data_IF_986741807035
#
_entry.id   IF_986741807035
#
_cell.length_a   1.000
_cell.length_b   1.000
_cell.length_c   1.000
_cell.angle_alpha   90.00
_cell.angle_beta   90.00
_cell.angle_gamma   90.00
#
_symmetry.space_group_name_H-M   'P 1'
#
loop_
_entity.id
_entity.type
_entity.pdbx_description
1 polymer ?
#
# COMPACT_ATOMS: atom_id res chain seq x y z
N UNK A 1 -5.66 -6.06 -19.66
CA UNK A 1 -6.16 -5.76 -18.61
C UNK A 1 -5.90 -4.17 -18.24
N UNK A 2 -7.06 -3.55 -17.52
CA UNK A 2 -6.79 -1.64 -16.90
C UNK A 2 -6.37 -1.55 -16.09
N UNK A 3 -5.54 -1.37 -15.87
CA UNK A 3 -5.21 -0.85 -14.43
C UNK A 3 -5.03 0.41 -13.92
N UNK A 4 -5.98 1.36 -14.79
CA UNK A 4 -6.64 2.58 -14.68
C UNK A 4 -7.87 1.95 -13.22
N UNK A 5 -8.73 1.29 -13.87
CA UNK A 5 -10.06 0.99 -13.11
C UNK A 5 -9.21 0.15 -10.92
N UNK A 6 -7.77 -0.48 -11.18
CA UNK A 6 -7.75 -0.92 -10.44
C UNK A 6 -6.96 0.24 -9.42
N UNK A 7 -6.54 1.24 -10.17
CA UNK A 7 -5.89 2.71 -9.14
C UNK A 7 -7.00 3.25 -9.31
N UNK A 8 -8.29 3.52 -9.49
CA UNK A 8 -9.42 3.98 -9.02
C UNK A 8 -9.96 3.34 -8.25
N UNK A 9 -10.65 2.35 -7.76
CA UNK A 9 -10.85 1.65 -6.88
C UNK A 9 -10.37 1.52 -5.55
N UNK A 10 -8.86 1.35 -5.99
CA UNK A 10 -7.81 1.68 -4.10
C UNK A 10 -7.80 2.92 -4.13
N UNK A 11 -8.46 4.16 -4.91
CA UNK A 11 -7.99 5.51 -4.44
C UNK A 11 -8.47 5.97 -2.94
N UNK A 12 -7.84 7.00 -2.61
CA UNK A 12 -8.31 7.78 -1.53
C UNK A 12 -9.81 7.98 -1.32
N UNK A 13 -10.09 8.90 -2.95
CA UNK A 13 -12.02 8.81 -2.64
C UNK A 13 -12.46 8.24 -2.38
N UNK A 14 -12.06 6.38 -2.92
CA UNK A 14 -13.43 5.38 -2.53
C UNK A 14 -13.30 5.08 -1.16
N UNK A 15 -11.88 5.27 -0.59
CA UNK A 15 -11.44 4.90 0.99
C UNK A 15 -12.84 5.72 2.00
N UNK A 16 -12.64 7.67 1.19
CA UNK A 16 -13.65 8.14 2.21
C UNK A 16 -15.02 8.21 2.05
N UNK A 17 -15.41 7.78 0.87
CA UNK A 17 -16.84 7.20 0.34
C UNK A 17 -17.06 6.11 1.39
N UNK A 18 -16.18 5.19 1.74
CA UNK A 18 -16.64 3.82 2.39
C UNK A 18 -16.93 4.16 3.80
N UNK A 19 -16.22 5.20 4.40
CA UNK A 19 -16.11 5.79 5.57
C UNK A 19 -17.70 6.32 5.84
N UNK A 20 -17.39 7.51 4.89
CA UNK A 20 -19.14 8.40 5.08
C UNK A 20 -20.45 7.44 5.07
N UNK A 21 -20.77 6.64 3.94
CA UNK A 21 -21.56 5.77 4.29
C UNK A 21 -21.74 4.84 5.12
N UNK A 22 -20.23 4.19 5.89
CA UNK A 22 -20.68 3.25 6.85
C UNK A 22 -20.83 4.17 8.33
N UNK A 23 -20.50 5.10 8.22
CA UNK A 23 -20.73 6.46 9.39
C UNK A 23 -22.56 6.26 9.47
N UNK A 24 -23.47 6.02 8.42
CA UNK A 24 -24.57 7.06 8.13
C UNK A 24 -25.37 5.55 8.06
N UNK A 25 -24.51 3.93 8.94
CA UNK A 25 -25.46 2.90 8.83
C UNK A 25 -26.01 2.55 7.46
N UNK A 26 -24.81 2.45 6.54
CA UNK A 26 -25.35 1.58 5.15
C UNK A 26 -25.26 0.17 4.97
N UNK A 27 -26.22 -0.34 4.88
CA UNK A 27 -26.42 -2.16 5.00
C UNK A 27 -25.07 -2.45 4.59
N UNK A 28 -24.30 -3.64 4.67
CA UNK A 28 -23.19 -3.77 4.41
C UNK A 28 -22.13 -3.04 4.30
N UNK A 29 -22.07 -2.07 5.00
CA UNK A 29 -20.88 -1.41 5.56
C UNK A 29 -20.67 -1.28 6.84
N UNK A 30 -20.79 -2.06 7.46
CA UNK A 30 -20.53 -2.39 9.26
C UNK A 30 -19.32 -2.48 9.44
N UNK A 31 -18.53 -3.08 8.66
CA UNK A 31 -16.88 -3.20 8.99
C UNK A 31 -15.54 -2.67 7.80
N UNK A 32 -16.48 -1.88 7.34
CA UNK A 32 -15.14 -1.03 6.54
C UNK A 32 -13.26 -0.61 6.80
N UNK A 33 -13.63 -1.03 8.29
CA UNK A 33 -12.43 -0.24 8.56
C UNK A 33 -11.11 -1.00 8.10
N UNK A 34 -10.90 -1.99 8.12
CA UNK A 34 -9.93 -2.86 7.63
C UNK A 34 -9.58 -2.34 5.85
N UNK A 35 -11.14 -2.35 5.02
CA UNK A 35 -11.08 -2.14 3.84
C UNK A 35 -10.42 -0.33 3.44
N UNK A 36 -11.25 0.49 4.16
CA UNK A 36 -10.78 1.59 4.40
C UNK A 36 -8.98 1.58 4.23
N UNK A 37 -8.83 1.10 5.20
CA UNK A 37 -6.71 1.13 5.61
C UNK A 37 -6.32 0.64 4.55
N UNK A 38 -6.20 -0.24 4.50
CA UNK A 38 -5.69 -1.02 3.04
C UNK A 38 -5.81 -0.57 1.46
N UNK A 39 -7.25 -0.05 1.61
CA UNK A 39 -7.16 1.17 0.21
C UNK A 39 -6.43 2.05 0.24
N UNK A 40 -6.18 3.17 1.45
CA UNK A 40 -5.44 4.32 1.82
C UNK A 40 -3.88 3.81 1.50
N UNK A 41 -3.57 2.73 1.83
CA UNK A 41 -2.20 2.15 2.12
C UNK A 41 -1.79 1.43 0.68
N UNK A 42 -2.41 1.58 0.05
CA UNK A 42 -2.28 1.07 -1.59
C UNK A 42 -2.58 2.45 -2.79
N UNK A 43 -3.22 2.86 -2.35
CA UNK A 43 -3.13 4.33 -2.96
C UNK A 43 -1.40 4.95 -2.64
N UNK A 44 -1.15 5.33 -1.61
CA UNK A 44 -0.08 5.98 -0.78
C UNK A 44 1.41 5.36 -1.49
N UNK A 45 1.27 3.63 -1.72
CA UNK A 45 2.45 3.24 -2.25
C UNK A 45 2.08 3.47 -3.28
N UNK A 46 1.29 3.32 -4.10
CA UNK A 46 1.12 3.84 -5.92
C UNK A 46 1.66 5.18 -5.80
N UNK A 47 1.25 5.90 -5.21
CA UNK A 47 1.47 7.61 -5.68
C UNK A 47 3.04 7.21 -4.97
N UNK A 48 3.77 6.91 -4.46
CA UNK A 48 5.26 7.00 -3.90
C UNK A 48 6.41 6.42 -4.71
N UNK A 49 5.42 5.35 -5.37
CA UNK A 49 6.02 4.36 -6.52
C UNK A 49 6.25 5.30 -7.87
N UNK A 50 5.06 5.89 -8.24
CA UNK A 50 5.09 6.48 -9.56
C UNK A 50 4.49 7.98 -9.53
N UNK A 51 5.88 8.63 -8.72
CA UNK A 51 5.99 10.09 -8.66
C UNK A 51 6.21 10.42 -9.44
N UNK A 52 5.63 11.45 -10.26
CA UNK A 52 6.33 12.32 -11.47
C UNK A 52 6.48 14.07 -11.21
N UNK A 53 6.42 14.50 -10.00
CA UNK A 53 7.04 15.68 -10.16
C UNK A 53 8.42 16.06 -9.60
N UNK A 54 9.17 16.53 -10.65
CA UNK A 54 10.88 16.44 -11.05
C UNK A 54 11.16 17.35 -9.77
N UNK A 55 10.69 18.52 -9.75
CA UNK A 55 11.07 19.70 -8.70
C UNK A 55 11.19 18.73 -7.63
N UNK A 56 10.12 17.86 -7.07
CA UNK A 56 10.45 17.04 -5.93
C UNK A 56 10.34 16.31 -5.92
N UNK A 57 12.05 15.99 -6.39
CA UNK A 57 13.07 15.07 -6.77
C UNK A 57 12.91 14.18 -5.45
N UNK A 58 13.41 12.58 -5.36
CA UNK A 58 13.98 12.02 -4.12
C UNK A 58 14.92 12.95 -3.33
N UNK A 59 14.41 12.64 -2.21
CA UNK A 59 15.43 13.17 -1.25
C UNK A 59 15.67 11.82 0.37
N UNK A 60 16.79 12.19 0.88
CA UNK A 60 16.87 11.79 2.53
C UNK A 60 15.67 12.17 3.35
N UNK A 61 15.11 10.98 3.49
CA UNK A 61 13.65 11.17 4.43
C UNK A 61 12.85 12.01 3.96
N UNK A 62 12.25 11.91 2.41
CA UNK A 62 10.83 12.05 1.70
C UNK A 62 10.05 11.42 2.39
N UNK A 63 8.41 11.94 2.04
CA UNK A 63 7.25 11.18 2.63
C UNK A 63 7.42 9.78 1.76
N UNK A 64 8.13 9.69 0.23
CA UNK A 64 7.94 8.27 -0.08
C UNK A 64 8.54 7.51 0.22
N UNK A 65 9.57 7.93 0.51
CA UNK A 65 11.01 6.75 1.25
C UNK A 65 9.85 6.31 2.52
N UNK A 66 9.46 7.00 3.21
CA UNK A 66 8.67 6.39 4.51
C UNK A 66 7.63 5.52 4.39
N UNK A 67 6.69 6.09 3.41
CA UNK A 67 5.96 5.26 2.75
C UNK A 67 5.94 3.85 2.41
N UNK A 68 7.07 3.65 1.47
CA UNK A 68 7.98 2.59 0.70
C UNK A 68 8.44 1.78 2.22
N UNK A 69 8.60 2.22 2.86
CA UNK A 69 9.53 1.52 4.27
C UNK A 69 8.39 0.94 5.04
N UNK A 70 7.26 2.06 5.62
CA UNK A 70 6.16 1.24 6.11
C UNK A 70 5.54 0.36 5.82
N UNK A 71 5.23 0.47 4.16
CA UNK A 71 4.86 -0.11 3.31
C UNK A 71 5.52 -1.68 3.39
N UNK A 72 6.57 -1.85 3.32
CA UNK A 72 7.45 -3.10 3.56
C UNK A 72 7.05 -3.44 5.09
N UNK A 73 7.18 -3.02 6.02
CA UNK A 73 6.91 -3.46 7.46
C UNK A 73 5.41 -3.80 7.51
N UNK A 74 4.38 -3.39 6.98
CA UNK A 74 3.11 -3.64 6.74
C UNK A 74 3.06 -5.09 6.27
N UNK A 75 3.91 -5.17 5.10
CA UNK A 75 3.47 -6.31 4.22
C UNK A 75 4.26 -7.77 4.79
N UNK A 76 5.54 -7.38 5.69
CA UNK A 76 6.17 -8.74 6.16
C UNK A 76 5.60 -8.99 7.50
N UNK A 77 4.36 -7.75 8.13
CA UNK A 77 3.90 -8.35 9.61
C UNK A 77 2.17 -9.15 8.91
N UNK A 78 1.75 -8.75 7.80
CA UNK A 78 0.66 -9.38 7.08
C UNK A 78 1.00 -10.91 6.77
N UNK A 79 2.21 -11.00 6.51
CA UNK A 79 2.19 -12.19 6.26
C UNK A 79 2.84 -13.50 6.99
N UNK A 80 3.44 -12.72 8.25
CA UNK A 80 3.84 -13.02 9.44
C UNK A 80 2.16 -13.74 10.08
N UNK A 81 1.31 -12.75 9.80
CA UNK A 81 -0.26 -12.88 10.80
C UNK A 81 -0.44 -14.36 9.99
N UNK A 82 -0.37 -14.51 8.71
CA UNK A 82 -0.86 -15.53 7.84
C UNK A 82 -0.12 -17.01 7.73
N UNK A 83 1.19 -16.99 8.28
CA UNK A 83 2.22 -17.84 8.40
C UNK A 83 2.05 -18.59 10.14
N UNK A 84 1.84 -17.73 11.10
CA UNK A 84 1.44 -17.99 12.16
C UNK A 84 0.32 -18.59 12.95
N UNK A 85 -0.46 -18.44 11.83
CA UNK A 85 -2.59 -19.00 11.45
C UNK A 85 -3.19 -17.69 12.23
N UNK A 86 -2.77 -16.38 12.72
CA UNK A 86 -3.80 -15.97 12.91
C UNK A 86 -4.60 -15.24 12.38
N UNK A 87 -4.21 -15.26 10.86
CA UNK A 87 -5.34 -15.09 9.54
C UNK A 87 -5.19 -16.30 8.68
N UNK A 88 -6.08 -16.38 7.99
CA UNK A 88 -6.44 -17.80 7.22
C UNK A 88 -5.45 -17.22 5.96
N UNK A 89 -4.38 -18.08 5.71
CA UNK A 89 -3.66 -18.00 4.02
C UNK A 89 -4.47 -17.58 3.05
N UNK A 90 -6.06 -18.06 2.48
CA UNK A 90 -6.62 -17.03 1.71
C UNK A 90 -6.76 -15.91 1.88
N UNK A 91 -6.82 -15.18 3.26
CA UNK A 91 -6.83 -14.00 3.19
C UNK A 91 -5.43 -12.59 2.64
N UNK A 92 -4.74 -13.63 2.17
CA UNK A 92 -3.01 -13.00 1.97
C UNK A 92 -2.60 -13.26 0.67
N UNK A 93 -2.15 -11.99 0.45
CA UNK A 93 -1.54 -12.16 -1.22
C UNK A 93 -1.22 -13.45 -1.25
N UNK A 94 -1.30 -13.90 -2.94
CA UNK A 94 -0.42 -15.32 -3.46
C UNK A 94 1.34 -14.81 -3.23
N UNK A 95 2.10 -16.35 -3.19
CA UNK A 95 3.15 -16.14 -2.84
C UNK A 95 4.09 -14.89 -3.64
N UNK A 96 3.84 -15.11 -5.08
CA UNK A 96 4.18 -14.45 -6.28
C UNK A 96 3.81 -13.07 -5.92
N UNK A 97 2.84 -12.64 -5.67
CA UNK A 97 2.37 -11.21 -5.58
C UNK A 97 3.34 -10.73 -4.42
N UNK A 98 3.28 -10.89 -3.06
CA UNK A 98 3.97 -10.43 -2.41
C UNK A 98 4.97 -10.14 -2.84
N UNK A 99 6.09 -11.42 -2.69
CA UNK A 99 7.40 -11.71 -3.19
C UNK A 99 7.90 -10.31 -4.14
N UNK A 100 7.42 -10.56 -4.92
CA UNK A 100 6.70 -9.07 -5.81
C UNK A 100 6.89 -7.99 -5.72
N UNK A 101 6.29 -7.44 -4.83
CA UNK A 101 6.07 -6.43 -4.39
C UNK A 101 7.09 -6.01 -3.58
N UNK A 102 7.44 -6.99 -2.37
CA UNK A 102 8.37 -6.77 -1.38
C UNK A 102 9.90 -6.50 -2.10
N UNK A 103 10.34 -7.10 -3.39
CA UNK A 103 11.94 -7.14 -4.01
C UNK A 103 11.31 -5.78 -4.56
N UNK A 104 10.42 -4.96 -5.52
CA UNK A 104 10.32 -3.56 -5.99
C UNK A 104 10.28 -2.94 -4.40
N UNK A 105 9.92 -3.00 -3.60
CA UNK A 105 9.82 -1.55 -2.64
C UNK A 105 11.53 -2.14 -2.21
N UNK A 106 11.90 -2.70 -1.64
CA UNK A 106 13.08 -3.67 -1.55
C UNK A 106 14.28 -2.12 -2.11
N UNK A 107 13.93 -2.99 -3.59
CA UNK A 107 15.51 -2.47 -4.20
C UNK A 107 15.17 -0.56 -4.74
N UNK A 108 14.12 -0.65 -4.76
CA UNK A 108 13.50 1.01 -4.47
C UNK A 108 14.09 1.80 -3.95
N UNK A 109 14.05 1.81 -2.20
CA UNK A 109 14.85 2.05 -1.29
C UNK A 109 16.12 2.22 -1.23
N UNK A 110 16.33 0.83 -1.42
CA UNK A 110 18.21 0.60 -1.67
C UNK A 110 18.83 1.59 -3.00
N UNK A 111 18.03 1.47 -3.84
CA UNK A 111 19.00 2.49 -5.22
C UNK A 111 18.94 3.99 -4.59
N UNK A 112 17.66 4.42 -4.13
CA UNK A 112 17.22 5.36 -3.72
C UNK A 112 18.57 5.81 -2.90
N UNK A 113 18.53 5.18 -1.70
CA UNK A 113 19.79 5.35 -0.43
C UNK A 113 20.79 5.70 -1.11
N UNK A 114 21.63 4.75 -1.81
CA UNK A 114 22.80 4.26 -2.99
C UNK A 114 22.82 6.21 -3.21
N UNK A 115 22.00 6.34 -4.30
CA UNK A 115 21.92 7.57 -5.09
C UNK A 115 21.73 8.69 -4.01
N UNK A 116 21.53 9.09 -3.57
CA UNK A 116 21.33 9.49 -2.18
C UNK A 116 22.77 9.81 -1.48
N UNK A 117 23.50 9.06 -1.53
CA UNK A 117 24.09 8.71 0.06
C UNK A 117 25.82 9.14 -0.80
N UNK A 118 26.06 9.05 -2.26
CA UNK A 118 27.30 9.84 -2.90
C UNK A 118 27.19 10.69 -2.91
#
# INVERSE_FOLDING_TARGET
>A
MRVKLATQLLSHSVAKGLEFYSKRGTKGLENVKGTVASSLRFNELLDALNWRIPKEGIRLGSRDLRVLASSLHWLNKWEKEATTGAIPPSNFLTTQTAEGLRVIILLTLELCRFLLKE
#
